data_IF_064906633996
#
_entry.id   IF_064906633996
#
_cell.length_a   1.000
_cell.length_b   1.000
_cell.length_c   1.000
_cell.angle_alpha   90.00
_cell.angle_beta   90.00
_cell.angle_gamma   90.00
#
_symmetry.space_group_name_H-M   'P 1'
#
loop_
_entity.id
_entity.type
_entity.pdbx_description
1 polymer ?
#
# COMPACT_ATOMS: atom_id res chain seq x y z
N UNK A 1 -17.95 14.31 -15.87
CA UNK A 1 -17.83 13.88 -16.25
C UNK A 1 -17.79 13.52 -15.79
N UNK A 2 -17.91 13.55 -16.00
CA UNK A 2 -16.92 12.92 -15.32
C UNK A 2 -16.86 12.42 -15.42
N UNK A 3 -17.60 12.46 -16.00
CA UNK A 3 -16.67 11.23 -15.23
C UNK A 3 -15.40 11.10 -15.17
N UNK A 4 -15.39 11.52 -14.01
CA UNK A 4 -14.09 11.53 -13.16
C UNK A 4 -13.87 10.42 -12.07
N UNK A 5 -13.94 8.70 -12.43
CA UNK A 5 -13.47 8.11 -11.91
C UNK A 5 -12.34 8.21 -11.06
N UNK A 6 -11.53 9.19 -10.85
CA UNK A 6 -10.64 9.37 -9.63
C UNK A 6 -10.92 8.96 -8.42
N UNK A 7 -10.47 8.47 -7.22
CA UNK A 7 -10.48 7.93 -6.01
C UNK A 7 -8.91 8.27 -5.16
N UNK A 8 -9.30 8.31 -3.95
CA UNK A 8 -7.84 8.53 -3.03
C UNK A 8 -7.60 7.30 -2.80
N UNK A 9 -6.56 6.88 -3.22
CA UNK A 9 -5.68 5.58 -3.18
C UNK A 9 -4.54 5.90 -2.03
N UNK A 10 -4.56 4.91 -1.38
CA UNK A 10 -3.36 5.07 -0.37
C UNK A 10 -2.81 3.56 0.00
N UNK A 11 -1.25 3.37 -0.02
CA UNK A 11 -0.22 1.96 0.27
C UNK A 11 0.56 2.37 1.05
N UNK A 12 -0.28 1.43 2.27
CA UNK A 12 0.90 1.30 3.53
C UNK A 12 1.34 -0.26 3.42
N UNK A 13 2.33 -0.07 4.35
CA UNK A 13 3.02 -0.95 4.77
C UNK A 13 3.16 -1.54 6.43
N UNK A 14 2.74 -2.40 7.21
CA UNK A 14 2.45 -2.86 8.39
C UNK A 14 3.09 -3.79 9.25
N UNK A 15 3.38 -3.49 10.50
CA UNK A 15 4.27 -4.76 10.63
C UNK A 15 3.16 -5.63 11.34
N UNK A 16 4.26 -7.21 11.50
CA UNK A 16 3.42 -8.20 12.59
C UNK A 16 2.59 -8.10 14.17
N UNK A 17 2.49 -6.69 14.24
CA UNK A 17 1.83 -5.71 15.11
C UNK A 17 0.98 -4.87 15.03
N UNK A 18 0.66 -5.12 13.51
CA UNK A 18 -0.40 -3.63 12.95
C UNK A 18 0.33 -2.56 13.18
N UNK A 19 1.19 -2.26 13.19
CA UNK A 19 1.74 -0.82 13.30
C UNK A 19 2.03 -0.49 11.82
N UNK A 20 1.62 0.95 11.37
CA UNK A 20 2.15 1.26 10.41
C UNK A 20 3.63 1.55 10.11
N UNK A 21 4.64 0.95 9.16
CA UNK A 21 5.98 1.49 9.46
C UNK A 21 5.84 2.04 8.33
N UNK A 22 5.40 2.76 6.90
CA UNK A 22 5.59 3.44 5.84
C UNK A 22 4.42 3.70 4.88
N UNK A 23 4.20 4.70 4.52
CA UNK A 23 3.24 4.68 3.70
C UNK A 23 4.26 4.96 2.37
N UNK A 24 3.66 4.11 1.30
CA UNK A 24 4.26 4.29 -0.26
C UNK A 24 3.18 4.90 -0.81
N UNK A 25 2.27 5.37 -1.01
CA UNK A 25 1.29 6.15 -1.42
C UNK A 25 -0.14 6.51 -0.85
N UNK A 26 -0.34 7.74 -1.36
CA UNK A 26 -1.41 8.80 -0.86
C UNK A 26 -2.02 9.71 -1.64
N UNK A 27 -2.47 9.51 -2.65
CA UNK A 27 -2.90 10.65 -3.63
C UNK A 27 -4.00 9.93 -4.27
N UNK A 28 -4.75 11.13 -5.05
CA UNK A 28 -5.79 10.72 -5.58
C UNK A 28 -5.39 10.22 -7.01
N UNK A 29 -6.03 9.33 -7.69
CA UNK A 29 -5.57 8.47 -9.20
C UNK A 29 -6.83 7.94 -9.95
N UNK A 30 -6.83 7.90 -10.99
CA UNK A 30 -7.60 7.42 -11.81
C UNK A 30 -7.28 5.87 -11.73
N UNK A 31 -8.95 4.94 -12.44
CA UNK A 31 -8.32 3.39 -12.36
C UNK A 31 -7.11 3.18 -13.41
N UNK A 32 -6.48 2.04 -12.54
CA UNK A 32 -5.55 1.36 -13.95
C UNK A 32 -4.77 0.33 -13.35
N UNK A 33 -3.54 0.40 -13.40
CA UNK A 33 -2.45 -0.77 -12.60
C UNK A 33 -1.33 -0.04 -12.35
N UNK A 34 -1.17 -0.22 -11.67
CA UNK A 34 0.30 0.80 -10.09
C UNK A 34 0.92 -0.24 -10.23
N UNK A 35 1.89 -0.05 -10.34
CA UNK A 35 3.42 -0.80 -9.63
C UNK A 35 4.44 0.08 -8.80
N UNK A 36 4.57 -0.36 -7.45
CA UNK A 36 4.92 0.72 -6.35
C UNK A 36 6.15 -0.40 -5.50
N UNK A 37 7.29 0.45 -5.55
CA UNK A 37 8.62 -0.63 -5.11
C UNK A 37 8.56 0.11 -3.74
N UNK A 38 9.11 -1.10 -3.04
CA UNK A 38 8.80 -0.85 -1.34
C UNK A 38 10.85 -1.12 -0.89
N UNK A 39 11.17 -0.03 -0.73
CA UNK A 39 12.62 -0.10 -0.17
C UNK A 39 12.77 -0.47 1.16
N UNK A 40 13.09 -1.67 1.56
CA UNK A 40 12.74 -2.50 3.28
C UNK A 40 13.97 -2.56 3.50
N UNK A 41 15.41 -1.69 3.03
CA UNK A 41 16.79 -1.65 3.09
C UNK A 41 16.08 -0.85 5.10
N UNK A 42 16.82 -1.31 6.08
CA UNK A 42 16.52 -0.40 7.24
C UNK A 42 15.70 -0.74 8.03
N UNK A 43 14.24 -2.03 7.25
CA UNK A 43 13.77 -2.45 8.13
C UNK A 43 14.34 -4.48 9.02
N UNK A 44 13.89 -4.71 9.71
CA UNK A 44 14.05 -5.74 9.84
C UNK A 44 13.47 -6.95 9.12
N UNK A 45 13.89 -7.96 8.53
CA UNK A 45 13.80 -9.09 8.08
C UNK A 45 12.19 -9.25 8.41
N UNK A 46 11.68 -10.44 7.69
CA UNK A 46 10.36 -10.42 8.23
C UNK A 46 9.06 -10.49 7.63
N UNK A 47 8.14 -10.87 7.79
CA UNK A 47 6.54 -10.62 7.66
C UNK A 47 6.11 -9.31 7.71
N UNK A 48 5.48 -8.48 6.48
CA UNK A 48 4.64 -7.48 6.75
C UNK A 48 3.08 -7.65 5.77
N UNK A 49 2.35 -6.72 6.10
CA UNK A 49 1.27 -6.31 5.08
C UNK A 49 1.43 -5.32 4.33
N UNK A 50 0.66 -5.31 3.46
CA UNK A 50 0.43 -4.05 2.23
C UNK A 50 -1.03 -3.87 2.60
N UNK A 51 -1.22 -2.81 2.68
CA UNK A 51 -2.95 -2.32 2.28
C UNK A 51 -3.13 -1.29 2.00
N UNK A 52 -3.93 -1.83 0.96
CA UNK A 52 -4.63 -1.19 -0.33
C UNK A 52 -5.71 -0.41 -0.34
N UNK A 53 -5.82 0.64 0.25
CA UNK A 53 -7.40 1.32 -0.11
C UNK A 53 -7.45 2.42 -1.49
N UNK A 54 -9.01 2.37 -1.85
CA UNK A 54 -8.86 2.55 -2.72
C UNK A 54 -10.37 3.17 -2.87
N UNK A 55 -10.71 4.28 -2.56
CA UNK A 55 -12.21 5.03 -2.08
C UNK A 55 -12.47 4.16 -1.35
N UNK A 56 -13.36 3.61 -1.45
CA UNK A 56 -14.44 2.80 -0.16
C UNK A 56 -13.36 0.97 0.29
N UNK A 57 -13.11 0.99 -1.06
CA UNK A 57 -12.35 -0.57 -0.95
C UNK A 57 -11.14 -1.18 -0.28
N UNK A 58 -10.76 -2.08 0.36
CA UNK A 58 -9.61 -2.08 1.16
C UNK A 58 -9.36 -3.75 0.27
N UNK A 59 -7.97 -3.42 0.11
CA UNK A 59 -6.88 -4.88 0.18
C UNK A 59 -6.08 -5.23 0.61
N UNK A 60 -5.97 -5.87 1.63
CA UNK A 60 -4.45 -6.71 2.41
C UNK A 60 -3.70 -7.75 1.91
N UNK A 61 -2.14 -7.57 1.73
CA UNK A 61 -2.10 -8.57 1.25
C UNK A 61 -0.51 -8.75 2.10
N UNK A 62 -0.33 -9.96 2.15
CA UNK A 62 0.71 -10.19 3.28
C UNK A 62 1.99 -10.48 2.06
N UNK A 63 3.52 -9.87 2.81
CA UNK A 63 4.52 -9.94 2.02
C UNK A 63 5.56 -10.16 2.92
N UNK A 64 6.75 -10.88 2.60
CA UNK A 64 7.76 -11.21 3.24
C UNK A 64 8.56 -10.69 2.67
N UNK A 65 9.90 -10.39 3.67
CA UNK A 65 10.95 -9.41 3.10
C UNK A 65 11.80 -10.50 3.96
N UNK A 66 13.15 -10.71 2.86
CA UNK A 66 14.10 -11.26 3.39
C UNK A 66 15.39 -10.54 2.89
N UNK A 67 16.40 -10.58 3.79
CA UNK A 67 18.24 -9.45 3.60
C UNK A 67 18.68 -11.15 3.11
#
# INVERSE_FOLDING_TARGET
>A
PESNNSANVSISIFDIQGREVEVLLNEKRIPGSYSIQWNAIGYPTGMYFTRLNYGDKVRTQKIIFLK
#
